data_IF_705759451658
#
_entry.id   IF_705759451658
#
_cell.length_a   1.000
_cell.length_b   1.000
_cell.length_c   1.000
_cell.angle_alpha   90.00
_cell.angle_beta   90.00
_cell.angle_gamma   90.00
#
_symmetry.space_group_name_H-M   'P 1'
#
loop_
_entity.id
_entity.type
_entity.pdbx_description
1 polymer ?
#
# COMPACT_ATOMS: atom_id res chain seq x y z
N UNK A 1 12.88 -13.14 3.75
CA UNK A 1 11.57 -13.68 3.81
C UNK A 1 10.44 -12.06 2.96
N UNK A 2 11.49 -10.89 3.15
CA UNK A 2 10.82 -9.59 2.77
C UNK A 2 10.35 -9.93 1.24
N UNK A 3 10.81 -10.11 0.34
CA UNK A 3 10.90 -10.41 -1.09
C UNK A 3 9.95 -11.26 -1.69
N UNK A 4 8.91 -11.81 -1.12
CA UNK A 4 8.06 -12.45 -1.95
C UNK A 4 6.28 -11.85 -2.25
N UNK A 5 6.41 -10.61 -1.81
CA UNK A 5 5.36 -9.80 -2.42
C UNK A 5 5.53 -9.11 -4.06
N UNK A 6 6.50 -8.98 -4.35
CA UNK A 6 6.83 -7.82 -5.42
C UNK A 6 7.23 -8.59 -7.05
N UNK A 7 7.02 -10.20 -7.03
CA UNK A 7 6.88 -10.23 -8.80
C UNK A 7 6.19 -11.18 -8.37
N UNK A 8 4.80 -11.40 -8.54
CA UNK A 8 3.93 -12.03 -8.96
C UNK A 8 3.44 -11.96 -10.60
N UNK A 9 4.97 -13.16 -11.24
CA UNK A 9 4.75 -13.30 -12.78
C UNK A 9 3.25 -13.60 -13.26
N UNK A 10 2.26 -13.48 -13.15
CA UNK A 10 1.34 -13.72 -14.59
C UNK A 10 1.32 -13.00 -15.72
N UNK A 11 1.96 -13.86 -16.52
CA UNK A 11 1.30 -13.35 -17.68
C UNK A 11 -0.06 -12.93 -18.43
N UNK A 12 -0.29 -11.73 -17.37
CA UNK A 12 -1.47 -10.84 -18.08
C UNK A 12 -1.20 -10.60 -19.66
N UNK A 13 -1.87 -11.33 -20.44
CA UNK A 13 -1.98 -10.77 -21.87
C UNK A 13 -2.41 -9.25 -22.09
N UNK A 14 -1.86 -8.14 -22.09
CA UNK A 14 -2.38 -7.03 -22.36
C UNK A 14 -3.65 -6.72 -22.72
N UNK A 15 -4.49 -6.59 -22.17
CA UNK A 15 -6.21 -6.75 -23.14
C UNK A 15 -6.04 -5.55 -23.96
N UNK A 16 -7.02 -5.34 -24.81
CA UNK A 16 -7.38 -4.59 -25.60
C UNK A 16 -7.99 -2.62 -24.81
N UNK A 17 -8.05 -3.14 -23.59
CA UNK A 17 -8.39 -1.46 -23.26
C UNK A 17 -7.07 -1.37 -22.31
N UNK A 18 -6.55 -2.20 -21.56
CA UNK A 18 -5.14 -1.77 -20.96
C UNK A 18 -4.11 -1.06 -22.52
N UNK A 19 -3.84 -2.07 -23.41
CA UNK A 19 -3.13 -1.40 -24.34
C UNK A 19 -3.58 0.32 -25.37
N UNK A 20 -5.20 0.43 -24.76
CA UNK A 20 -5.39 1.77 -25.44
C UNK A 20 -5.45 3.19 -24.39
N UNK A 21 -5.22 2.45 -23.29
CA UNK A 21 -4.79 3.54 -22.28
C UNK A 21 -3.00 3.66 -22.09
N UNK A 22 -2.40 2.45 -22.10
CA UNK A 22 -1.11 2.75 -22.70
C UNK A 22 -0.51 4.04 -23.63
N UNK A 23 -1.32 3.37 -24.97
CA UNK A 23 -1.57 4.18 -25.86
C UNK A 23 -1.61 6.03 -26.25
N UNK A 24 -2.89 5.98 -24.61
CA UNK A 24 -3.09 7.67 -24.05
C UNK A 24 -1.77 7.88 -23.71
N UNK A 25 -0.88 7.35 -22.57
CA UNK A 25 0.00 7.99 -22.16
C UNK A 25 1.15 8.12 -23.28
N UNK A 26 1.25 7.29 -24.24
CA UNK A 26 2.32 7.61 -25.67
C UNK A 26 2.19 8.77 -25.81
N UNK A 27 0.76 9.00 -26.40
CA UNK A 27 0.39 9.76 -27.34
C UNK A 27 0.15 11.17 -26.16
N UNK A 28 0.25 11.56 -25.06
CA UNK A 28 0.34 12.81 -24.53
C UNK A 28 1.70 12.93 -24.03
N UNK A 29 2.72 11.90 -23.72
CA UNK A 29 4.21 12.23 -23.86
C UNK A 29 4.76 12.65 -25.48
N UNK A 30 4.01 12.30 -26.24
CA UNK A 30 4.64 12.60 -27.67
C UNK A 30 3.91 14.60 -27.37
N UNK A 31 2.66 14.70 -27.23
CA UNK A 31 2.38 16.11 -26.80
C UNK A 31 2.93 16.83 -26.22
N UNK A 32 3.38 16.23 -24.71
CA UNK A 32 4.57 17.10 -23.75
C UNK A 32 5.92 17.62 -24.49
N UNK A 33 6.35 16.74 -25.43
CA UNK A 33 7.64 17.35 -26.27
C UNK A 33 7.52 18.54 -27.35
N UNK A 34 6.03 18.31 -27.45
CA UNK A 34 5.87 19.78 -28.38
C UNK A 34 5.04 21.17 -28.17
N UNK A 35 4.50 20.92 -26.88
CA UNK A 35 3.56 21.34 -26.33
C UNK A 35 4.08 22.00 -24.57
N UNK A 36 4.17 23.29 -24.43
CA UNK A 36 4.17 23.49 -23.08
C UNK A 36 3.25 24.22 -22.68
N UNK A 37 1.63 23.82 -21.99
CA UNK A 37 0.72 24.35 -21.28
C UNK A 37 0.23 23.44 -19.95
N UNK A 38 -0.13 24.40 -18.88
CA UNK A 38 -0.71 23.57 -18.12
C UNK A 38 -1.97 22.70 -18.35
N UNK A 39 -2.40 22.85 -18.96
CA UNK A 39 -4.15 21.85 -19.91
C UNK A 39 -2.55 20.22 -20.19
N UNK A 40 -2.40 20.27 -20.97
CA UNK A 40 -1.12 19.64 -21.31
C UNK A 40 -0.24 18.98 -20.39
N UNK A 41 -0.18 18.80 -19.54
CA UNK A 41 0.48 18.61 -18.13
C UNK A 41 -0.67 18.19 -17.17
N UNK A 42 -1.65 18.62 -17.43
CA UNK A 42 -2.63 17.82 -16.64
C UNK A 42 -2.79 16.93 -17.56
N UNK A 43 -3.00 16.80 -18.74
CA UNK A 43 -3.93 15.57 -19.04
C UNK A 43 -2.78 14.30 -19.14
N UNK A 44 -1.56 14.32 -19.41
CA UNK A 44 -0.69 14.02 -19.10
C UNK A 44 -0.94 13.27 -17.86
N UNK A 45 -0.89 13.83 -17.36
CA UNK A 45 -0.57 12.88 -15.33
C UNK A 45 -2.29 12.63 -15.27
N UNK A 46 -3.63 13.38 -16.21
CA UNK A 46 -4.48 12.52 -16.05
C UNK A 46 -4.40 10.90 -16.86
N UNK A 47 -3.51 10.49 -17.81
CA UNK A 47 -3.57 9.56 -18.43
C UNK A 47 -2.35 8.73 -17.46
N UNK A 48 -1.55 8.74 -16.71
CA UNK A 48 -0.58 8.48 -15.59
C UNK A 48 -1.79 7.51 -14.75
N UNK A 49 -2.91 8.51 -13.87
CA UNK A 49 -3.96 8.01 -13.36
C UNK A 49 -4.61 6.92 -13.26
N UNK A 50 -4.89 7.05 -14.87
CA UNK A 50 -6.26 6.31 -15.53
C UNK A 50 -4.90 4.67 -15.82
N UNK A 51 -4.17 4.81 -15.98
CA UNK A 51 -3.34 3.66 -16.04
C UNK A 51 -3.09 3.24 -14.76
N UNK A 52 -2.65 3.40 -13.70
CA UNK A 52 -2.55 3.11 -12.18
C UNK A 52 -3.79 2.90 -11.42
N UNK A 53 -4.79 3.48 -11.96
CA UNK A 53 -6.37 3.02 -11.37
C UNK A 53 -6.79 2.03 -12.20
N UNK A 54 -6.56 1.59 -13.41
CA UNK A 54 -7.30 0.82 -14.19
C UNK A 54 -5.96 -0.69 -13.96
N UNK A 55 -5.30 -0.37 -13.45
CA UNK A 55 -4.36 -1.86 -12.74
C UNK A 55 -3.07 -2.39 -13.84
N UNK A 56 -3.33 -1.50 -15.18
CA UNK A 56 -2.38 -1.87 -15.89
C UNK A 56 -1.03 -2.14 -15.71
N UNK A 57 -0.14 -2.90 -16.89
CA UNK A 57 0.51 -3.53 -16.71
C UNK A 57 1.66 -2.66 -17.65
N UNK A 58 3.26 -2.80 -17.18
CA UNK A 58 4.41 -1.97 -17.80
C UNK A 58 5.49 -2.74 -17.94
N UNK A 59 6.07 -2.98 -19.00
CA UNK A 59 7.31 -3.55 -19.03
C UNK A 59 8.56 -3.07 -18.70
N UNK A 60 9.42 -3.95 -17.84
CA UNK A 60 10.69 -3.42 -16.72
C UNK A 60 12.06 -4.13 -17.51
N UNK A 61 12.88 -3.85 -17.97
CA UNK A 61 14.21 -4.35 -18.21
C UNK A 61 14.56 -4.86 -16.66
N UNK A 62 15.06 -6.66 -16.68
CA UNK A 62 15.56 -7.29 -16.01
C UNK A 62 16.78 -7.84 -15.45
N UNK A 63 17.21 -7.71 -14.46
CA UNK A 63 18.23 -8.88 -14.97
C UNK A 63 18.42 -9.98 -13.31
N UNK A 64 18.88 -11.45 -13.84
CA UNK A 64 18.70 -12.65 -12.85
C UNK A 64 19.79 -12.74 -12.06
N UNK A 65 19.22 -12.68 -10.77
CA UNK A 65 21.09 -13.09 -9.68
C UNK A 65 21.15 -14.11 -10.25
N UNK A 66 22.96 -14.34 -10.00
CA UNK A 66 24.17 -15.00 -10.27
C UNK A 66 23.30 -16.97 -10.69
N UNK A 67 22.90 -17.25 -9.96
CA UNK A 67 22.39 -18.64 -10.69
C UNK A 67 21.29 -19.15 -12.01
N UNK A 68 20.98 -17.75 -12.52
CA UNK A 68 20.06 -18.50 -13.81
C UNK A 68 20.31 -18.42 -14.66
N UNK A 69 21.98 -18.29 -15.00
CA UNK A 69 22.52 -18.05 -16.87
C UNK A 69 22.31 -19.46 -17.72
N UNK A 70 22.53 -20.42 -16.56
CA UNK A 70 22.22 -21.76 -17.20
C UNK A 70 20.42 -21.89 -17.87
N UNK A 71 19.49 -21.79 -17.19
CA UNK A 71 18.18 -21.50 -17.42
C UNK A 71 18.02 -20.61 -18.60
N UNK A 72 18.68 -19.37 -19.00
CA UNK A 72 18.41 -18.87 -19.91
C UNK A 72 18.76 -19.40 -21.34
N UNK A 73 20.01 -20.41 -21.34
CA UNK A 73 20.25 -20.80 -22.42
C UNK A 73 19.26 -21.13 -23.36
N UNK A 74 19.05 -20.84 -24.55
CA UNK A 74 18.63 -21.08 -25.65
C UNK A 74 16.95 -20.97 -25.48
N UNK A 75 16.50 -19.91 -24.84
CA UNK A 75 15.44 -18.99 -24.96
C UNK A 75 15.74 -17.94 -26.38
N UNK A 76 14.92 -17.37 -27.29
CA UNK A 76 14.97 -16.75 -28.41
C UNK A 76 14.13 -15.39 -27.36
N UNK A 77 14.33 -14.33 -28.11
CA UNK A 77 13.60 -12.76 -27.60
C UNK A 77 11.93 -13.52 -28.05
N UNK A 78 11.24 -13.17 -27.21
CA UNK A 78 9.76 -13.70 -26.88
C UNK A 78 9.29 -14.99 -26.52
N UNK A 79 10.27 -15.56 -26.29
CA UNK A 79 9.55 -16.76 -25.69
C UNK A 79 9.23 -16.70 -24.12
N UNK A 80 8.37 -17.45 -23.89
CA UNK A 80 7.86 -17.29 -22.67
C UNK A 80 8.22 -18.19 -21.67
N UNK A 81 8.87 -17.96 -20.24
CA UNK A 81 8.78 -19.34 -19.41
C UNK A 81 8.61 -19.10 -18.13
N UNK A 82 8.35 -19.45 -17.22
CA UNK A 82 8.09 -19.66 -15.48
C UNK A 82 9.64 -20.01 -14.64
N UNK A 83 9.48 -19.50 -14.08
CA UNK A 83 10.87 -18.81 -12.91
C UNK A 83 10.21 -19.42 -12.01
N UNK A 84 11.10 -20.10 -11.57
CA UNK A 84 11.26 -21.12 -10.17
C UNK A 84 11.23 -20.35 -9.22
N UNK A 85 10.65 -20.92 -7.92
CA UNK A 85 10.63 -19.90 -6.52
C UNK A 85 11.41 -19.07 -5.92
N UNK A 86 12.59 -19.79 -6.55
CA UNK A 86 13.89 -19.14 -5.24
C UNK A 86 14.38 -17.45 -6.71
N UNK A 87 14.21 -17.69 -7.55
CA UNK A 87 14.97 -16.86 -8.55
C UNK A 87 14.07 -15.05 -8.38
N UNK A 88 15.11 -14.18 -8.02
CA UNK A 88 15.58 -12.83 -8.02
C UNK A 88 15.02 -12.48 -8.96
N UNK A 89 14.35 -11.32 -9.71
CA UNK A 89 15.09 -10.48 -10.94
C UNK A 89 14.60 -8.98 -10.33
N UNK A 90 16.21 -8.67 -10.76
CA UNK A 90 16.30 -6.69 -10.48
C UNK A 90 16.20 -6.12 -10.94
N UNK A 91 15.08 -5.32 -11.48
CA UNK A 91 14.84 -4.16 -12.25
C UNK A 91 15.99 -3.04 -12.67
N UNK A 92 16.94 -3.39 -13.86
CA UNK A 92 17.66 -2.38 -14.27
C UNK A 92 17.36 -0.81 -14.08
N UNK A 93 18.19 -0.70 -13.95
CA UNK A 93 18.65 1.30 -13.82
C UNK A 93 19.40 1.56 -15.55
N UNK A 94 19.28 2.78 -15.40
CA UNK A 94 20.07 3.79 -16.46
C UNK A 94 20.70 4.97 -15.66
N UNK A 95 22.18 5.27 -16.34
CA UNK A 95 22.64 6.59 -15.44
C UNK A 95 22.31 7.82 -16.40
N UNK A 96 21.92 8.97 -16.32
CA UNK A 96 21.92 10.20 -16.72
C UNK A 96 22.98 10.93 -16.82
N UNK A 97 23.64 11.46 -18.65
CA UNK A 97 24.74 12.34 -18.46
C UNK A 97 24.97 13.23 -17.07
N UNK A 98 26.22 13.21 -16.81
CA UNK A 98 26.96 14.19 -15.59
C UNK A 98 26.04 15.36 -15.82
N UNK A 99 25.48 16.54 -14.90
CA UNK A 99 25.24 17.59 -15.34
C UNK A 99 26.92 18.58 -15.30
N UNK A 100 26.38 20.31 -14.88
CA UNK A 100 27.31 20.82 -14.97
C UNK A 100 28.02 20.68 -14.06
N UNK A 101 27.58 20.08 -12.88
CA UNK A 101 28.73 19.96 -11.80
C UNK A 101 29.22 18.11 -11.75
N UNK A 102 28.83 17.70 -12.57
CA UNK A 102 29.42 16.09 -12.38
C UNK A 102 28.64 15.48 -12.19
N UNK A 103 27.33 15.91 -11.63
CA UNK A 103 26.43 14.79 -10.85
C UNK A 103 25.59 13.92 -11.76
N UNK A 104 25.86 12.38 -11.50
CA UNK A 104 24.85 11.71 -12.36
C UNK A 104 23.63 11.36 -11.46
N UNK A 105 22.67 10.92 -12.45
CA UNK A 105 21.16 11.16 -11.43
C UNK A 105 20.90 9.13 -12.11
N UNK A 106 20.69 8.26 -11.04
CA UNK A 106 19.98 6.84 -11.89
C UNK A 106 18.23 7.10 -11.58
N UNK A 107 18.10 6.32 -12.15
CA UNK A 107 16.66 6.52 -12.80
C UNK A 107 16.26 4.40 -13.15
N UNK A 108 15.50 4.26 -12.74
CA UNK A 108 14.58 2.82 -13.24
C UNK A 108 14.09 3.25 -14.46
N UNK A 109 13.98 1.87 -15.44
CA UNK A 109 13.59 1.65 -16.82
C UNK A 109 12.37 1.11 -17.24
N UNK A 110 11.45 1.40 -17.85
CA UNK A 110 9.74 1.39 -18.20
C UNK A 110 9.82 1.28 -19.78
N UNK A 111 9.02 0.24 -20.10
CA UNK A 111 8.53 0.92 -21.43
C UNK A 111 7.41 0.42 -21.88
N UNK A 112 7.01 1.13 -22.20
CA UNK A 112 5.06 0.96 -22.58
C UNK A 112 4.53 -0.27 -23.60
N UNK A 113 5.42 -0.96 -24.41
CA UNK A 113 5.01 -1.90 -25.05
C UNK A 113 6.43 -2.59 -25.58
N UNK A 114 5.97 -3.77 -26.48
CA UNK A 114 7.10 -4.27 -26.57
C UNK A 114 8.54 -3.91 -27.74
N UNK A 115 7.55 -3.15 -28.50
CA UNK A 115 8.65 -2.54 -29.82
C UNK A 115 9.29 -1.44 -29.46
N UNK A 116 9.21 -0.71 -27.70
CA UNK A 116 9.62 0.22 -27.12
C UNK A 116 11.61 -0.38 -26.63
N UNK A 117 11.01 -1.76 -25.99
CA UNK A 117 12.01 -2.55 -25.18
C UNK A 117 13.15 -3.10 -26.17
N UNK A 118 13.08 -2.98 -27.28
CA UNK A 118 13.52 -3.52 -28.76
C UNK A 118 14.18 -2.70 -29.40
N UNK A 119 14.31 -0.93 -29.36
CA UNK A 119 14.93 -0.21 -29.07
C UNK A 119 16.20 -0.34 -28.38
N UNK A 120 16.43 -0.87 -27.34
CA UNK A 120 17.69 -0.49 -26.50
C UNK A 120 18.84 -1.31 -26.71
N UNK A 121 19.90 -1.54 -25.51
CA UNK A 121 20.06 -3.03 -25.34
C UNK A 121 19.41 -4.20 -25.41
N UNK A 122 19.75 -5.36 -25.98
CA UNK A 122 19.42 -6.68 -25.68
C UNK A 122 19.41 -6.79 -23.70
N UNK A 123 18.21 -7.13 -23.43
CA UNK A 123 18.45 -7.30 -22.04
C UNK A 123 16.71 -8.63 -21.62
N UNK A 124 16.46 -9.00 -20.97
CA UNK A 124 15.56 -9.60 -20.31
C UNK A 124 14.32 -8.39 -19.68
N UNK A 125 13.49 -9.04 -20.15
CA UNK A 125 12.14 -7.84 -19.84
C UNK A 125 11.12 -8.67 -18.53
N UNK A 126 10.53 -8.44 -17.73
CA UNK A 126 9.16 -8.41 -17.36
C UNK A 126 8.03 -7.69 -17.33
N UNK A 127 6.65 -7.92 -17.28
CA UNK A 127 5.83 -7.35 -16.78
C UNK A 127 5.44 -7.09 -15.27
N UNK A 128 5.20 -5.52 -14.93
CA UNK A 128 4.61 -5.64 -13.62
C UNK A 128 3.63 -4.40 -13.86
N UNK A 129 2.29 -4.61 -12.76
CA UNK A 129 1.36 -3.50 -12.45
C UNK A 129 2.17 -2.38 -12.19
N UNK A 130 1.50 -1.28 -13.32
CA UNK A 130 2.25 0.29 -13.08
C UNK A 130 2.48 0.71 -11.57
N UNK A 131 1.51 0.48 -10.84
CA UNK A 131 1.54 1.25 -9.40
C UNK A 131 2.75 0.66 -8.88
N UNK A 132 2.53 -0.91 -8.85
CA UNK A 132 3.35 -1.76 -7.91
C UNK A 132 5.09 -0.97 -8.40
N UNK A 133 5.49 -1.00 -9.64
CA UNK A 133 6.16 -0.53 -9.59
C UNK A 133 6.46 0.40 -9.41
N UNK A 134 6.08 1.72 -10.03
CA UNK A 134 5.97 3.26 -9.12
C UNK A 134 6.62 3.11 -7.67
N UNK A 135 5.77 2.52 -7.14
CA UNK A 135 5.61 2.23 -5.49
C UNK A 135 7.05 1.84 -5.35
N UNK A 136 7.54 0.64 -6.14
CA UNK A 136 9.10 0.37 -5.86
C UNK A 136 9.99 1.13 -5.91
N UNK A 137 9.81 2.33 -7.08
CA UNK A 137 10.71 3.15 -7.29
C UNK A 137 10.87 4.42 -6.00
N UNK A 138 9.40 4.67 -5.15
CA UNK A 138 9.52 5.85 -4.14
C UNK A 138 10.46 5.20 -3.46
N UNK A 139 10.45 3.57 -3.02
CA UNK A 139 10.61 3.03 -1.50
C UNK A 139 12.28 2.55 -1.75
N UNK A 140 13.21 2.95 -3.30
CA UNK A 140 14.61 2.61 -3.50
C UNK A 140 15.08 3.71 -3.63
N UNK A 141 16.22 4.02 -2.57
CA UNK A 141 16.97 4.90 -2.30
C UNK A 141 17.82 5.65 -3.35
N UNK A 142 18.46 4.59 -3.87
CA UNK A 142 19.72 4.66 -4.96
C UNK A 142 19.38 5.31 -6.45
N UNK A 143 17.51 5.48 -6.48
CA UNK A 143 17.37 6.05 -7.78
C UNK A 143 16.07 7.41 -7.80
N UNK A 144 16.22 7.93 -8.76
CA UNK A 144 15.90 9.32 -8.80
C UNK A 144 13.69 9.67 -9.32
N UNK A 145 13.41 8.14 -9.82
CA UNK A 145 12.37 7.93 -10.49
C UNK A 145 12.46 7.13 -11.56
N UNK A 146 12.03 7.12 -12.51
CA UNK A 146 11.83 6.38 -13.76
C UNK A 146 11.82 6.86 -14.94
N UNK A 147 12.73 6.76 -16.54
CA UNK A 147 12.64 7.30 -17.66
C UNK A 147 11.39 5.87 -18.44
N UNK A 148 10.78 6.56 -19.05
CA UNK A 148 9.69 5.71 -20.13
C UNK A 148 10.25 5.85 -21.36
N UNK A 149 10.57 4.32 -21.79
CA UNK A 149 10.96 4.52 -23.56
C UNK A 149 12.28 5.22 -23.54
N UNK A 150 13.75 4.57 -22.69
CA UNK A 150 14.56 5.27 -22.60
C UNK A 150 15.92 5.54 -24.18
N UNK A 151 15.35 4.60 -24.83
CA UNK A 151 15.54 4.16 -26.18
C UNK A 151 14.75 4.40 -27.25
N UNK A 152 13.72 5.27 -27.04
CA UNK A 152 12.95 5.58 -28.26
C UNK A 152 12.66 6.95 -28.72
N UNK A 153 12.42 7.66 -29.73
CA UNK A 153 12.32 8.74 -30.00
C UNK A 153 12.12 9.55 -28.87
N UNK A 154 10.89 9.75 -28.18
CA UNK A 154 10.88 10.59 -26.84
C UNK A 154 11.04 9.93 -25.54
N UNK A 155 12.08 9.93 -25.16
CA UNK A 155 11.98 9.41 -23.47
C UNK A 155 11.55 10.66 -22.64
N UNK A 156 10.48 9.47 -21.66
CA UNK A 156 10.29 10.53 -20.85
C UNK A 156 10.68 10.00 -19.12
N UNK A 157 10.89 11.03 -18.07
CA UNK A 157 11.66 11.11 -17.03
C UNK A 157 10.17 11.25 -15.95
N UNK A 158 9.83 10.59 -15.02
CA UNK A 158 9.46 10.80 -13.90
C UNK A 158 9.91 10.53 -12.78
N UNK A 159 10.17 11.97 -12.12
CA UNK A 159 10.53 11.79 -10.77
C UNK A 159 9.64 11.30 -9.46
N UNK A 160 10.40 11.23 -8.31
CA UNK A 160 9.78 10.37 -7.42
C UNK A 160 8.52 11.55 -7.16
N UNK A 161 8.91 13.17 -6.68
CA UNK A 161 7.89 13.77 -6.16
C UNK A 161 6.97 13.89 -7.48
N UNK A 162 7.15 13.82 -8.63
CA UNK A 162 5.82 13.22 -10.26
C UNK A 162 5.06 12.38 -10.13
N UNK A 163 5.74 10.70 -9.00
CA UNK A 163 4.98 9.70 -8.53
C UNK A 163 4.42 10.65 -7.17
N UNK A 164 4.69 10.88 -6.35
CA UNK A 164 3.64 11.27 -4.98
C UNK A 164 2.35 12.10 -5.31
N UNK A 165 2.81 13.15 -6.06
CA UNK A 165 1.61 13.72 -6.89
C UNK A 165 0.71 13.08 -8.11
N UNK A 166 0.77 11.71 -8.86
CA UNK A 166 0.13 11.17 -9.85
C UNK A 166 -0.51 10.34 -8.39
N UNK A 167 0.16 10.00 -7.17
CA UNK A 167 -0.69 8.79 -6.42
C UNK A 167 -1.52 9.40 -5.25
N UNK A 168 -1.66 10.99 -4.88
CA UNK A 168 -2.54 11.64 -4.30
C UNK A 168 -3.67 12.13 -5.14
N UNK A 169 -3.53 12.16 -6.50
CA UNK A 169 -4.81 11.92 -7.55
C UNK A 169 -5.61 10.60 -7.45
N UNK A 170 -4.51 9.35 -7.38
CA UNK A 170 -5.39 8.13 -7.55
C UNK A 170 -6.05 8.12 -6.45
N UNK A 171 -6.24 8.87 -5.03
CA UNK A 171 -6.95 9.07 -4.11
C UNK A 171 -8.04 8.89 -4.39
N UNK A 172 -9.65 7.81 -4.11
CA UNK A 172 -11.24 9.02 -4.55
C UNK A 172 -11.56 9.68 -3.32
N UNK A 173 -11.28 11.07 -3.45
CA UNK A 173 -12.02 12.17 -2.89
C UNK A 173 -13.32 11.51 -2.40
N UNK A 174 -14.03 11.04 -1.84
CA UNK A 174 -15.47 10.94 -1.45
C UNK A 174 -15.62 10.78 0.28
N UNK A 175 -16.90 10.54 0.86
CA UNK A 175 -17.18 9.87 1.94
C UNK A 175 -16.88 8.82 2.36
N UNK A 176 -16.38 8.28 3.44
CA UNK A 176 -15.77 7.24 4.56
C UNK A 176 -16.11 6.40 3.99
N UNK A 177 -15.54 5.11 4.31
CA UNK A 177 -16.07 3.55 3.94
C UNK A 177 -17.07 3.32 4.88
N UNK A 178 -17.10 3.97 6.02
CA UNK A 178 -18.05 3.22 6.84
C UNK A 178 -19.53 3.95 6.53
N UNK A 179 -19.71 5.20 5.82
CA UNK A 179 -20.54 5.96 5.54
C UNK A 179 -21.31 5.52 4.18
N UNK A 180 -20.38 4.40 3.23
CA UNK A 180 -20.43 4.29 2.08
C UNK A 180 -21.24 2.64 2.48
N UNK A 181 -20.68 2.05 3.48
CA UNK A 181 -20.98 0.70 4.00
C UNK A 181 -22.61 0.51 4.40
N UNK A 182 -22.59 1.83 5.27
CA UNK A 182 -23.64 2.08 6.13
C UNK A 182 -25.31 2.46 5.11
N UNK A 183 -24.91 3.09 3.83
CA UNK A 183 -25.88 3.17 2.72
C UNK A 183 -26.29 2.52 2.42
N UNK A 184 -25.44 1.22 1.96
CA UNK A 184 -25.21 0.44 1.16
C UNK A 184 -25.97 -0.98 1.61
N UNK A 185 -25.83 -1.16 3.20
CA UNK A 185 -26.95 -1.63 3.85
C UNK A 185 -28.05 -1.67 5.33
N UNK A 186 -28.24 -0.36 5.04
CA UNK A 186 -29.01 0.61 6.15
C UNK A 186 -30.90 -0.33 5.95
N UNK A 187 -31.09 -0.86 4.96
CA UNK A 187 -32.05 -1.57 4.40
C UNK A 187 -32.73 -2.74 5.22
N UNK A 188 -31.42 -2.84 5.44
CA UNK A 188 -31.19 -4.63 5.89
C UNK A 188 -30.98 -4.73 7.13
N UNK A 189 -31.57 -3.49 8.09
CA UNK A 189 -31.00 -3.15 9.87
C UNK A 189 -32.18 -3.89 10.26
N UNK A 190 -31.64 -5.34 10.53
CA UNK A 190 -32.78 -6.17 11.59
C UNK A 190 -32.05 -5.60 13.05
N UNK A 191 -32.81 -5.44 13.90
CA UNK A 191 -32.98 -5.31 15.73
C UNK A 191 -31.11 -6.01 16.03
N UNK A 192 -30.27 -5.71 16.04
CA UNK A 192 -29.19 -5.66 17.13
C UNK A 192 -29.50 -7.22 17.87
N UNK A 193 -28.88 -8.19 17.68
CA UNK A 193 -28.68 -9.39 18.67
C UNK A 193 -28.03 -8.80 19.63
N UNK A 194 -28.23 -8.80 20.71
CA UNK A 194 -27.23 -8.86 21.91
C UNK A 194 -26.10 -9.11 21.83
N UNK A 195 -24.84 -8.56 21.55
CA UNK A 195 -23.55 -9.42 21.31
C UNK A 195 -23.21 -10.13 22.76
N UNK A 196 -22.99 -11.48 22.41
CA UNK A 196 -21.68 -12.13 23.31
C UNK A 196 -20.42 -12.09 23.04
N UNK A 197 -20.09 -11.47 24.02
CA UNK A 197 -18.45 -11.47 24.05
C UNK A 197 -17.53 -13.53 23.91
N UNK A 198 -18.14 -13.64 24.51
CA UNK A 198 -18.03 -15.49 24.16
C UNK A 198 -17.87 -15.95 23.07
N UNK A 199 -18.89 -15.21 22.10
CA UNK A 199 -19.10 -15.77 20.67
C UNK A 199 -18.14 -14.95 19.69
N UNK A 200 -18.01 -13.80 20.44
CA UNK A 200 -16.32 -12.74 19.66
C UNK A 200 -15.21 -13.24 19.35
N UNK A 201 -15.07 -14.17 20.96
CA UNK A 201 -13.57 -14.42 20.84
C UNK A 201 -13.56 -15.73 20.71
N UNK A 202 -14.84 -16.63 20.39
CA UNK A 202 -14.56 -17.90 19.71
C UNK A 202 -14.17 -17.74 17.90
N UNK A 203 -15.05 -16.48 17.33
CA UNK A 203 -15.16 -16.24 16.19
C UNK A 203 -13.61 -15.93 16.07
N UNK A 204 -13.21 -14.55 16.65
CA UNK A 204 -11.75 -14.36 16.34
C UNK A 204 -10.83 -15.10 16.91
N UNK A 205 -10.83 -16.34 17.43
CA UNK A 205 -10.11 -17.09 17.80
C UNK A 205 -9.39 -18.26 16.91
N UNK A 206 -10.86 -18.52 16.06
CA UNK A 206 -10.84 -19.23 14.43
C UNK A 206 -10.42 -18.71 13.59
N UNK A 207 -10.75 -17.29 13.37
CA UNK A 207 -9.95 -16.32 12.52
C UNK A 207 -8.60 -16.27 12.62
N UNK A 208 -7.94 -16.36 13.52
CA UNK A 208 -6.89 -15.85 13.76
C UNK A 208 -5.77 -16.81 13.85
N UNK A 209 -6.50 -18.16 13.57
CA UNK A 209 -5.92 -19.42 13.59
C UNK A 209 -4.48 -19.54 12.50
N UNK A 210 -3.61 -19.64 13.74
CA UNK A 210 -2.43 -20.30 13.00
C UNK A 210 -1.35 -19.01 12.30
N UNK A 211 -2.18 -17.60 12.61
CA UNK A 211 -1.80 -16.32 12.23
C UNK A 211 -0.98 -15.82 13.66
N UNK A 212 0.24 -15.69 13.33
CA UNK A 212 1.11 -15.00 13.80
C UNK A 212 1.57 -13.31 13.55
N UNK A 213 1.93 -12.46 14.28
CA UNK A 213 2.88 -11.08 13.99
C UNK A 213 4.03 -11.48 13.18
N UNK A 214 4.55 -11.01 12.18
CA UNK A 214 5.30 -11.12 11.18
C UNK A 214 6.66 -11.30 11.28
N UNK A 215 7.28 -11.34 12.75
CA UNK A 215 8.50 -11.68 13.28
C UNK A 215 8.87 -12.37 14.37
N UNK A 216 7.65 -12.86 15.11
CA UNK A 216 7.48 -13.20 16.35
C UNK A 216 6.75 -14.99 16.21
N UNK A 217 6.50 -15.49 16.95
CA UNK A 217 5.74 -16.41 17.57
C UNK A 217 4.26 -16.09 17.69
N UNK A 218 4.47 -15.16 18.24
CA UNK A 218 3.45 -14.36 18.95
C UNK A 218 1.65 -14.37 18.35
N UNK A 219 0.89 -14.93 19.17
CA UNK A 219 -0.16 -14.56 18.13
C UNK A 219 -1.06 -13.57 18.05
N UNK A 220 -1.29 -13.30 16.54
CA UNK A 220 -1.95 -12.23 16.01
C UNK A 220 -3.54 -11.26 16.79
N UNK A 221 -3.92 -12.69 17.02
CA UNK A 221 -4.96 -12.47 18.36
C UNK A 221 -4.59 -11.54 19.57
N UNK A 222 -3.58 -11.66 19.93
CA UNK A 222 -3.14 -11.03 21.35
C UNK A 222 -2.69 -9.53 20.75
N UNK A 223 -2.17 -9.41 19.75
CA UNK A 223 -2.42 -7.85 19.18
C UNK A 223 -3.86 -7.19 19.19
N UNK A 224 -4.80 -8.02 18.55
CA UNK A 224 -5.98 -7.49 18.20
C UNK A 224 -6.85 -7.51 19.52
N UNK A 225 -7.14 -8.56 20.58
CA UNK A 225 -6.77 -8.20 22.50
C UNK A 225 -6.51 -6.82 22.74
N UNK A 226 -5.09 -6.60 22.12
CA UNK A 226 -4.66 -5.28 22.73
C UNK A 226 -5.83 -3.79 22.58
N UNK A 227 -6.26 -3.65 21.00
CA UNK A 227 -6.47 -2.94 20.32
C UNK A 227 -8.36 -2.78 20.87
N UNK A 228 -8.99 -4.02 21.49
CA UNK A 228 -10.31 -4.46 22.07
C UNK A 228 -9.76 -3.64 23.35
N UNK A 229 -8.68 -3.93 24.68
CA UNK A 229 -8.25 -3.38 25.93
C UNK A 229 -8.35 -1.69 25.76
N UNK A 230 -7.62 -1.52 24.84
CA UNK A 230 -7.83 0.29 24.85
C UNK A 230 -9.15 1.02 24.38
N UNK A 231 -10.04 0.25 23.46
CA UNK A 231 -11.37 1.01 23.56
C UNK A 231 -11.93 0.61 24.86
N UNK A 232 -11.64 -0.62 25.42
CA UNK A 232 -12.53 -0.10 26.59
C UNK A 232 -12.59 0.41 27.54
N UNK A 233 -11.02 1.37 27.53
CA UNK A 233 -10.68 2.20 28.72
C UNK A 233 -11.39 3.33 28.00
N UNK A 234 -11.49 3.59 26.87
CA UNK A 234 -12.18 5.04 25.99
C UNK A 234 -13.96 5.09 25.77
N UNK A 235 -14.39 4.31 25.28
CA UNK A 235 -15.87 4.09 25.08
C UNK A 235 -16.63 2.72 25.53
N UNK A 236 -15.89 1.91 25.36
CA UNK A 236 -16.90 0.36 26.04
C UNK A 236 -18.00 -0.31 25.19
N UNK A 237 -18.61 0.38 24.61
CA UNK A 237 -19.36 -0.04 23.42
C UNK A 237 -19.30 -1.47 23.18
N UNK A 238 -19.92 -2.26 23.22
CA UNK A 238 -20.23 -3.62 22.23
C UNK A 238 -19.61 -3.65 21.11
N UNK A 239 -20.24 -3.29 20.22
CA UNK A 239 -20.10 -3.30 18.61
C UNK A 239 -18.73 -2.75 18.53
N UNK A 240 -18.28 -1.47 19.22
CA UNK A 240 -16.08 -1.30 19.02
C UNK A 240 -15.80 -2.47 19.66
N UNK A 241 -16.22 -2.68 20.45
CA UNK A 241 -15.00 -4.07 20.98
C UNK A 241 -15.07 -5.16 20.21
N UNK A 242 -15.95 -5.82 19.21
CA UNK A 242 -16.25 -6.42 18.05
C UNK A 242 -15.38 -5.99 17.14
N UNK A 243 -15.44 -4.35 16.98
CA UNK A 243 -14.70 -3.69 15.52
C UNK A 243 -12.88 -4.07 16.35
N UNK A 244 -12.71 -3.44 17.45
CA UNK A 244 -11.53 -3.85 18.13
C UNK A 244 -10.40 -5.31 18.02
N UNK A 245 -11.70 -6.15 18.13
CA UNK A 245 -11.17 -7.81 18.06
C UNK A 245 -10.53 -8.02 16.94
N UNK A 246 -11.88 -7.56 15.88
CA UNK A 246 -11.69 -8.10 14.48
C UNK A 246 -11.28 -6.97 13.43
N UNK A 247 -10.42 -6.12 13.45
CA UNK A 247 -10.29 -4.81 12.67
C UNK A 247 -8.71 -5.50 12.18
N UNK A 248 -7.97 -6.10 12.43
CA UNK A 248 -6.52 -6.70 11.88
C UNK A 248 -7.02 -8.28 10.94
N UNK A 249 -8.20 -8.23 11.43
CA UNK A 249 -8.55 -9.84 10.53
C UNK A 249 -9.11 -9.56 9.22
N UNK A 250 -10.22 -8.50 9.32
CA UNK A 250 -10.91 -7.35 8.30
C UNK A 250 -9.82 -6.58 7.18
N UNK A 251 -8.74 -6.19 8.05
CA UNK A 251 -7.13 -5.57 6.94
C UNK A 251 -7.22 -6.79 6.33
N UNK A 252 -6.72 -7.76 7.07
CA UNK A 252 -6.01 -9.10 6.55
C UNK A 252 -6.57 -9.69 5.85
N UNK A 253 -7.97 -9.82 5.27
CA UNK A 253 -8.96 -10.04 4.29
C UNK A 253 -9.04 -11.55 5.04
N UNK A 254 -9.13 -11.94 6.30
CA UNK A 254 -9.28 -12.99 6.88
C UNK A 254 -10.50 -13.47 7.37
N UNK A 255 -11.34 -12.23 7.57
CA UNK A 255 -12.78 -12.29 8.10
C UNK A 255 -13.50 -11.46 6.75
N UNK A 256 -14.73 -11.70 6.47
CA UNK A 256 -15.43 -10.84 5.90
C UNK A 256 -16.90 -10.19 6.53
N UNK A 257 -16.78 -8.75 5.79
CA UNK A 257 -17.63 -7.96 6.41
C UNK A 257 -19.08 -8.01 6.61
N UNK A 258 -19.88 -8.99 5.54
CA UNK A 258 -21.33 -9.73 5.36
C UNK A 258 -21.09 -10.95 6.70
N UNK A 259 -20.85 -11.99 7.20
CA UNK A 259 -20.61 -12.66 7.77
C UNK A 259 -20.27 -11.89 9.43
N UNK A 260 -19.45 -10.66 9.67
CA UNK A 260 -19.60 -9.59 10.57
C UNK A 260 -20.92 -9.38 10.90
N UNK A 261 -21.49 -8.78 9.99
CA UNK A 261 -22.62 -8.01 10.03
C UNK A 261 -24.19 -9.28 9.84
N UNK A 262 -24.19 -9.99 9.89
CA UNK A 262 -24.85 -11.24 10.07
C UNK A 262 -24.87 -12.00 11.43
N UNK A 263 -23.86 -12.09 12.22
CA UNK A 263 -23.48 -12.16 13.39
C UNK A 263 -22.95 -11.78 14.51
N UNK A 264 -23.24 -10.37 14.17
CA UNK A 264 -22.58 -9.21 15.55
C UNK A 264 -22.85 -8.07 15.41
N UNK A 265 -23.98 -7.64 13.60
CA UNK A 265 -24.75 -6.60 13.40
C UNK A 265 -24.61 -5.69 12.60
N UNK A 266 -24.82 -4.83 12.06
CA UNK A 266 -24.72 -3.72 11.31
C UNK A 266 -23.76 -2.86 11.50
N UNK A 267 -23.65 -2.25 13.06
CA UNK A 267 -23.07 -1.62 13.98
C UNK A 267 -21.53 -1.59 13.57
N UNK A 268 -21.19 -3.01 14.06
CA UNK A 268 -19.88 -3.52 14.14
C UNK A 268 -19.35 -3.55 12.77
N UNK A 269 -19.90 -4.45 11.62
CA UNK A 269 -19.49 -4.32 10.46
C UNK A 269 -18.96 -2.72 10.10
N UNK A 270 -20.26 -1.91 9.85
CA UNK A 270 -19.94 -0.15 9.77
C UNK A 270 -18.30 -0.15 9.82
N UNK A 271 -18.46 0.38 11.47
CA UNK A 271 -17.15 0.57 11.72
C UNK A 271 -15.65 -0.11 11.09
N UNK A 272 -15.82 -1.35 11.24
CA UNK A 272 -14.99 -2.31 10.15
C UNK A 272 -14.54 -2.01 9.01
N UNK A 273 -15.92 -1.50 8.29
CA UNK A 273 -15.47 -1.13 7.00
C UNK A 273 -14.41 -0.19 6.91
N UNK A 274 -14.31 1.02 7.47
CA UNK A 274 -12.97 1.78 7.53
C UNK A 274 -11.87 1.08 7.34
N UNK A 275 -11.26 -0.39 8.18
CA UNK A 275 -10.33 -0.76 8.14
C UNK A 275 -10.02 -1.51 6.81
N UNK A 276 -10.78 -1.84 6.06
CA UNK A 276 -10.40 -2.74 4.66
C UNK A 276 -9.34 -1.51 4.00
N UNK A 277 -8.68 -2.68 3.76
CA UNK A 277 -8.01 -1.85 2.21
C UNK A 277 -8.07 -2.79 0.80
N UNK A 278 -7.75 -1.95 0.09
CA UNK A 278 -7.55 -2.80 -1.45
C UNK A 278 -5.96 -2.97 -1.79
N UNK A 279 -5.68 -3.81 -1.09
CA UNK A 279 -4.31 -5.06 -1.36
C UNK A 279 -3.91 -5.18 -2.38
N UNK A 280 -4.73 -4.57 -3.53
CA UNK A 280 -3.93 -4.71 -5.12
C UNK A 280 -3.30 -3.51 -5.71
N UNK A 281 -3.67 -2.30 -4.71
CA UNK A 281 -3.16 -1.23 -5.12
C UNK A 281 -1.99 -1.01 -4.36
N UNK A 282 -1.07 0.09 -4.74
CA UNK A 282 -0.02 0.06 -4.00
C UNK A 282 0.33 0.58 -2.36
N UNK A 283 0.88 0.60 -1.85
CA UNK A 283 1.23 0.58 -0.14
C UNK A 283 0.93 2.18 -0.10
N UNK A 284 1.24 3.26 -0.86
CA UNK A 284 1.09 4.49 -0.52
C UNK A 284 -0.25 5.04 -0.48
N UNK A 285 -0.70 4.77 -2.23
CA UNK A 285 -1.89 5.49 -2.11
C UNK A 285 -2.52 4.68 -1.43
N UNK A 286 -2.64 3.05 -1.06
CA UNK A 286 -3.77 2.62 0.39
C UNK A 286 -3.29 3.22 1.55
N UNK A 287 -2.46 4.38 1.49
CA UNK A 287 -1.98 4.90 3.14
C UNK A 287 -2.75 6.36 3.04
N UNK A 288 -2.57 6.87 1.71
CA UNK A 288 -3.24 7.81 1.42
C UNK A 288 -4.75 8.08 1.86
N UNK A 289 -5.54 7.04 1.46
CA UNK A 289 -6.75 6.31 0.69
C UNK A 289 -7.26 6.38 2.70
N UNK A 290 -6.56 5.88 2.99
CA UNK A 290 -6.77 5.34 4.48
C UNK A 290 -6.52 7.12 5.40
N UNK A 291 -5.84 7.60 4.58
CA UNK A 291 -5.45 8.37 6.05
C UNK A 291 -6.70 10.00 5.64
N UNK A 292 -6.93 9.74 4.44
CA UNK A 292 -8.01 10.96 3.87
C UNK A 292 -9.23 10.59 4.55
N UNK A 293 -9.69 8.92 4.24
CA UNK A 293 -10.80 8.48 4.56
C UNK A 293 -11.44 8.86 6.39
N UNK A 294 -9.97 8.47 7.41
CA UNK A 294 -10.16 8.67 8.95
C UNK A 294 -10.22 10.21 9.00
N UNK A 295 -9.85 10.88 8.53
CA UNK A 295 -9.44 12.36 8.59
C UNK A 295 -10.94 12.81 8.09
N UNK A 296 -11.47 12.61 7.43
CA UNK A 296 -12.86 13.26 6.49
C UNK A 296 -14.26 12.75 7.61
N UNK A 297 -13.92 11.08 8.01
CA UNK A 297 -15.17 10.64 9.13
C UNK A 297 -15.51 11.20 10.06
N UNK A 298 -16.71 11.60 10.19
CA UNK A 298 -17.73 12.50 11.26
C UNK A 298 -17.65 11.28 12.17
N UNK A 299 -17.89 10.38 12.13
CA UNK A 299 -17.78 8.47 13.28
C UNK A 299 -17.24 9.12 13.86
N UNK A 300 -17.51 8.71 15.18
CA UNK A 300 -16.29 9.29 16.53
C UNK A 300 -16.05 7.41 17.05
N UNK A 301 -16.47 6.46 16.75
CA UNK A 301 -16.10 5.29 16.64
C UNK A 301 -15.08 4.76 15.68
N UNK A 302 -15.28 4.91 14.66
CA UNK A 302 -14.28 4.39 13.77
C UNK A 302 -13.33 5.35 13.50
N UNK A 303 -12.97 6.48 14.34
CA UNK A 303 -11.87 7.15 14.92
C UNK A 303 -11.29 6.69 16.10
N UNK A 304 -11.81 6.67 17.25
CA UNK A 304 -11.17 5.31 17.84
C UNK A 304 -10.90 4.24 17.64
N UNK A 305 -11.80 3.73 17.02
CA UNK A 305 -11.26 2.19 16.81
C UNK A 305 -9.54 2.92 15.84
N UNK A 306 -9.58 3.64 14.84
CA UNK A 306 -8.29 3.80 13.99
C UNK A 306 -7.23 4.30 14.52
N UNK A 307 -7.42 4.94 15.82
CA UNK A 307 -6.83 5.63 17.03
C UNK A 307 -5.59 4.25 17.77
N UNK A 308 -6.69 3.57 18.35
CA UNK A 308 -6.78 2.12 19.23
C UNK A 308 -5.45 0.94 18.53
N UNK A 309 -5.97 1.29 16.99
CA UNK A 309 -5.22 0.10 16.42
C UNK A 309 -4.00 0.63 15.63
N UNK A 310 -3.85 1.70 15.07
CA UNK A 310 -2.42 2.52 15.41
C UNK A 310 -1.46 2.64 16.84
N UNK A 311 -1.87 2.58 17.70
CA UNK A 311 -1.40 2.49 19.10
C UNK A 311 -0.86 0.52 19.30
N UNK A 312 -1.89 -0.14 19.22
CA UNK A 312 -1.62 -1.73 19.26
C UNK A 312 -0.75 -1.88 18.26
N UNK A 313 -0.51 -1.20 17.44
CA UNK A 313 0.06 -1.82 16.31
C UNK A 313 1.81 -1.17 16.41
N UNK A 314 2.00 0.03 16.88
CA UNK A 314 2.93 1.00 17.11
C UNK A 314 3.46 -0.36 18.49
N UNK A 315 3.10 -0.77 19.79
CA UNK A 315 3.47 -1.44 20.60
C UNK A 315 4.21 -2.70 20.15
N UNK A 316 3.54 -3.34 19.26
CA UNK A 316 3.87 -4.13 18.60
C UNK A 316 5.40 -4.04 18.18
N UNK A 317 5.48 -3.07 17.09
CA UNK A 317 6.56 -2.87 16.16
C UNK A 317 7.92 -2.25 16.98
N UNK A 318 7.59 -1.48 18.28
CA UNK A 318 8.27 -1.11 19.28
C UNK A 318 9.19 -2.43 19.98
N UNK A 319 8.18 -3.38 20.47
CA UNK A 319 8.61 -4.81 21.31
C UNK A 319 9.85 -5.37 20.26
N UNK A 320 8.51 -5.45 18.87
CA UNK A 320 10.03 -6.38 18.38
C UNK A 320 11.52 -5.76 18.13
N UNK A 321 11.39 -4.15 17.59
CA UNK A 321 12.50 -3.13 17.55
C UNK A 321 13.81 -3.51 18.90
N UNK A 322 12.86 -3.92 20.12
CA UNK A 322 13.71 -4.17 21.40
C UNK A 322 14.91 -5.16 21.41
N UNK A 323 13.82 -6.37 20.64
CA UNK A 323 14.45 -7.89 20.46
C UNK A 323 15.17 -8.00 18.94
N UNK A 324 15.04 -7.23 18.00
CA UNK A 324 15.83 -7.29 16.69
C UNK A 324 15.67 -5.62 16.23
N UNK A 325 16.46 -4.93 15.85
CA UNK A 325 17.07 -3.58 15.51
C UNK A 325 16.39 -3.61 13.83
N UNK A 326 16.71 -4.93 13.34
CA UNK A 326 16.36 -5.42 11.93
C UNK A 326 14.81 -5.41 11.54
N UNK A 327 13.75 -5.33 11.97
CA UNK A 327 12.40 -5.14 11.96
C UNK A 327 12.42 -4.33 11.06
N UNK A 328 12.50 -2.92 10.89
CA UNK A 328 12.01 -1.70 10.08
C UNK A 328 12.27 -2.28 8.54
N UNK A 329 13.49 -3.52 8.65
CA UNK A 329 13.62 -3.85 6.81
C UNK A 329 12.84 -4.62 6.49
N UNK A 330 11.49 -4.95 7.47
CA UNK A 330 11.20 -6.32 6.84
C UNK A 330 9.60 -6.00 6.79
N UNK A 331 8.89 -4.74 7.26
CA UNK A 331 7.77 -3.90 7.12
C UNK A 331 7.33 -4.00 5.83
N UNK A 332 5.84 -3.95 5.88
CA UNK A 332 5.41 -3.82 4.38
C UNK A 332 6.01 -2.53 3.80
N UNK A 333 6.28 -1.61 4.37
CA UNK A 333 7.09 -0.57 3.70
C UNK A 333 8.27 0.37 4.50
N UNK A 334 9.77 0.76 3.70
CA UNK A 334 10.61 1.49 4.54
C UNK A 334 10.60 2.44 5.56
N UNK A 335 11.15 2.37 6.15
CA UNK A 335 10.50 3.42 7.66
C UNK A 335 10.81 4.44 7.51
N UNK A 336 11.01 5.17 6.39
CA UNK A 336 10.90 6.61 6.03
C UNK A 336 9.18 6.57 5.90
N UNK A 337 8.87 5.81 5.25
CA UNK A 337 6.96 5.59 4.69
C UNK A 337 6.71 5.38 5.87
N UNK A 338 7.29 4.69 6.52
CA UNK A 338 6.11 4.13 7.92
C UNK A 338 6.07 5.27 8.89
N UNK A 339 7.06 6.39 9.37
CA UNK A 339 7.46 7.39 9.92
C UNK A 339 6.51 8.33 9.34
N UNK A 340 6.08 8.17 7.75
CA UNK A 340 5.30 9.50 7.49
C UNK A 340 3.72 9.30 7.64
N UNK A 341 3.64 7.67 7.56
CA UNK A 341 2.20 7.82 7.73
C UNK A 341 1.60 7.55 9.07
N UNK A 342 2.82 7.02 10.59
CA UNK A 342 2.52 7.66 11.15
C UNK A 342 2.35 8.92 11.86
N UNK A 343 3.34 9.84 11.58
CA UNK A 343 2.90 11.06 11.70
C UNK A 343 1.82 12.00 11.07
N UNK A 344 1.80 11.47 10.31
CA UNK A 344 0.16 11.78 9.90
C UNK A 344 -1.10 11.22 10.48
N UNK A 345 -1.14 10.30 11.09
CA UNK A 345 -1.67 9.68 12.14
C UNK A 345 -1.65 10.43 12.90
N UNK A 346 -0.97 11.15 13.83
CA UNK A 346 -0.65 11.43 15.38
C UNK A 346 -1.39 12.77 14.31
N UNK A 347 -0.87 13.45 13.70
CA UNK A 347 -1.81 14.76 13.27
C UNK A 347 -3.22 14.36 13.19
N UNK A 348 -3.75 13.65 12.79
CA UNK A 348 -5.02 13.55 12.71
C UNK A 348 -5.98 13.36 14.07
N UNK A 349 -5.23 12.54 14.82
CA UNK A 349 -5.38 12.09 16.45
C UNK A 349 -5.05 13.18 17.03
N UNK A 350 -4.63 14.36 16.68
CA UNK A 350 -3.77 15.80 17.54
C UNK A 350 -5.24 15.75 18.58
N UNK A 351 -6.49 16.14 18.35
CA UNK A 351 -7.38 15.75 19.36
C UNK A 351 -7.58 15.58 20.66
N UNK A 352 -6.80 14.25 20.71
CA UNK A 352 -7.25 13.37 21.56
C UNK A 352 -6.19 13.62 22.56
N UNK A 353 -5.23 14.41 22.35
CA UNK A 353 -4.36 15.11 23.79
C UNK A 353 -5.02 15.78 24.58
N UNK A 354 -5.86 16.34 24.16
CA UNK A 354 -7.02 17.43 25.50
C UNK A 354 -7.92 16.86 25.99
N UNK A 355 -8.86 15.22 25.25
CA UNK A 355 -9.67 14.80 26.34
C UNK A 355 -8.96 13.92 27.49
N UNK A 356 -9.72 13.98 28.50
CA UNK A 356 -9.17 13.53 29.74
C UNK A 356 -9.06 11.74 29.70
N UNK A 357 -10.21 11.27 28.73
CA UNK A 357 -10.11 9.51 28.68
C UNK A 357 -8.46 9.33 27.85
N UNK A 358 -8.71 10.04 27.21
CA UNK A 358 -7.38 9.79 26.08
C UNK A 358 -6.16 10.48 25.70
N UNK A 359 -5.90 11.56 26.57
CA UNK A 359 -4.84 12.59 26.79
C UNK A 359 -3.77 11.72 26.80
N UNK A 360 -3.73 10.49 27.89
CA UNK A 360 -2.72 9.99 27.96
C UNK A 360 -2.41 8.47 26.97
N UNK A 361 -3.40 8.39 26.40
CA UNK A 361 -3.43 7.06 25.40
C UNK A 361 -2.36 7.68 24.25
N UNK A 362 -3.03 9.30 23.79
CA UNK A 362 -2.43 9.96 22.54
C UNK A 362 -1.04 10.16 23.30
N UNK A 363 -0.29 10.59 24.29
CA UNK A 363 0.86 10.62 24.92
C UNK A 363 1.63 9.59 24.42
N UNK A 364 1.48 8.17 24.69
CA UNK A 364 1.50 6.72 24.33
C UNK A 364 1.92 6.90 23.19
N UNK A 365 1.05 7.05 22.22
CA UNK A 365 0.89 7.10 20.84
C UNK A 365 2.53 7.84 20.12
N UNK A 366 2.52 9.33 20.76
CA UNK A 366 3.50 10.00 20.30
C UNK A 366 4.76 9.87 20.77
N UNK A 367 4.81 9.14 22.17
CA UNK A 367 6.12 7.89 22.63
C UNK A 367 6.82 7.15 21.79
N UNK A 368 5.33 5.95 21.67
CA UNK A 368 6.22 5.21 20.77
C UNK A 368 6.90 5.15 19.29
N UNK A 369 5.95 6.69 18.36
CA UNK A 369 6.26 7.13 17.45
C UNK A 369 7.55 7.50 17.34
N UNK A 370 8.21 8.23 18.52
CA UNK A 370 9.46 8.52 18.57
C UNK A 370 10.57 7.93 18.91
N UNK A 371 10.10 6.67 19.48
CA UNK A 371 11.30 5.64 20.13
C UNK A 371 11.00 4.52 18.85
N UNK A 372 10.30 4.36 17.89
CA UNK A 372 10.74 3.68 16.66
C UNK A 372 11.03 4.24 15.10
N UNK A 373 10.79 5.29 15.51
CA UNK A 373 11.17 5.95 14.05
C UNK A 373 12.29 7.32 14.10
N UNK A 374 12.71 8.17 15.28
CA UNK A 374 13.29 9.01 15.65
C UNK A 374 14.83 8.56 16.24
N UNK A 375 14.69 7.32 16.94
CA UNK A 375 16.12 6.89 17.68
C UNK A 375 16.75 5.84 17.02
N UNK A 376 16.42 5.65 16.08
CA UNK A 376 17.29 5.26 14.85
C UNK A 376 18.09 5.60 14.18
N UNK A 377 19.46 6.23 14.59
CA UNK A 377 20.46 6.50 14.22
C UNK A 377 20.71 5.96 12.96
#
# INVERSE_FOLDING_TARGET
MADKAFYNIQNDIMDNNQSNLLREVEKEIHRSHHEDSDEQALDLLKSFVNIVKAKCSIIIPVEATDDMSEDWVGLNQGDEFTLKDDVRLVPKTIETKPDEKGKTEEYMVAYTNLEESFCGPETNTCTVKVGNFLNTVLFKDDVEGIIINPFGDEPFRITKDMIKELFVRCVDLGSCKADKFYEKHKEDNEPAKGIDLKDVLSYASEVYKDQCILTTDTPLLVQSMGTASLLSDLTGGPDLIVAGLLAKAVNEGLANLDDIKERFGLRAAQILSSQTEDKTMPWYIRKLQYLDDISKCDDIEVKVLAFTSAISELRSIHRECIVDDTILLVLDAPAEYMKWYYKELCKIFYLYAYEPLSEHIYAEMVALYKKVFMNVA
#
